data_IF_780359128454
#
_entry.id   IF_780359128454
#
_cell.length_a   1.000
_cell.length_b   1.000
_cell.length_c   1.000
_cell.angle_alpha   90.00
_cell.angle_beta   90.00
_cell.angle_gamma   90.00
#
_symmetry.space_group_name_H-M   'P 1'
#
loop_
_entity.id
_entity.type
_entity.pdbx_description
1 polymer ?
#
# COMPACT_ATOMS: atom_id res chain seq x y z
N UNK A 1 27.39 -3.48 -19.63
CA UNK A 1 26.60 -2.62 -19.17
C UNK A 1 26.37 -3.27 -17.72
N UNK A 2 26.94 -3.26 -16.58
CA UNK A 2 26.89 -3.59 -15.40
C UNK A 2 25.20 -3.03 -15.31
N UNK A 3 24.55 -4.11 -14.97
CA UNK A 3 23.06 -4.15 -14.21
C UNK A 3 23.46 -4.10 -12.60
N UNK A 4 23.19 -2.88 -12.47
CA UNK A 4 23.05 -2.50 -11.10
C UNK A 4 22.28 -3.21 -10.26
N UNK A 5 22.82 -3.62 -8.57
CA UNK A 5 21.56 -4.41 -8.15
C UNK A 5 20.37 -3.62 -7.58
N UNK A 6 19.43 -4.14 -7.47
CA UNK A 6 18.18 -3.17 -7.16
C UNK A 6 18.58 -3.19 -5.52
N UNK A 7 17.74 -1.53 -4.68
CA UNK A 7 18.33 -1.21 -3.27
C UNK A 7 18.25 -2.23 -2.36
N UNK A 8 19.16 -2.57 -1.67
CA UNK A 8 19.58 -3.44 -0.59
C UNK A 8 18.21 -3.58 0.35
N UNK A 9 18.01 -2.36 0.58
CA UNK A 9 17.11 -2.07 1.77
C UNK A 9 15.83 -1.19 1.05
N UNK A 10 14.39 -0.80 1.41
CA UNK A 10 13.67 -0.31 1.14
C UNK A 10 12.83 -0.40 2.51
N UNK A 11 12.63 1.25 2.93
CA UNK A 11 11.61 1.28 4.09
C UNK A 11 10.35 1.94 3.05
N UNK A 12 9.43 1.01 3.65
CA UNK A 12 8.22 1.80 3.66
C UNK A 12 7.10 2.14 4.39
N UNK A 13 6.48 3.47 4.31
CA UNK A 13 5.91 3.89 5.32
C UNK A 13 4.44 4.42 4.26
N UNK A 14 3.31 3.56 5.08
CA UNK A 14 2.14 3.87 4.48
C UNK A 14 1.38 4.77 5.64
N UNK A 15 0.64 6.17 4.55
CA UNK A 15 -0.06 7.20 5.23
C UNK A 15 -1.44 7.01 5.02
N UNK A 16 -2.39 6.94 6.02
CA UNK A 16 -3.98 7.47 5.88
C UNK A 16 -3.96 8.70 5.91
N UNK A 17 -4.49 9.26 4.54
CA UNK A 17 -4.63 11.10 4.51
C UNK A 17 -5.82 11.50 5.31
N UNK A 18 -6.53 10.62 5.75
CA UNK A 18 -7.80 10.78 6.19
C UNK A 18 -7.74 10.90 7.76
N UNK A 19 -6.74 9.83 8.11
CA UNK A 19 -6.67 9.76 9.66
C UNK A 19 -5.34 10.28 9.96
N UNK A 20 -4.47 10.49 9.45
CA UNK A 20 -3.01 10.90 9.91
C UNK A 20 -2.58 10.08 10.25
N UNK A 21 -2.62 8.27 9.95
CA UNK A 21 -1.79 7.54 10.94
C UNK A 21 -1.07 6.95 9.30
N UNK A 22 0.09 6.61 10.23
CA UNK A 22 1.39 6.13 9.63
C UNK A 22 1.49 5.40 9.99
N UNK A 23 1.76 4.21 9.27
CA UNK A 23 2.15 2.47 9.51
C UNK A 23 3.44 2.25 8.83
N UNK A 24 4.70 1.68 9.46
CA UNK A 24 5.72 1.25 8.98
C UNK A 24 5.55 -0.44 8.30
N UNK A 25 6.21 -0.26 7.13
CA UNK A 25 6.45 -2.38 7.00
C UNK A 25 7.54 -2.67 6.30
N UNK A 26 8.19 -3.68 6.91
CA UNK A 26 9.51 -4.13 6.09
C UNK A 26 9.26 -5.30 5.54
N UNK A 27 7.99 -5.84 5.50
CA UNK A 27 7.78 -6.89 4.05
C UNK A 27 8.02 -6.98 3.09
N UNK A 28 8.71 -6.89 2.04
CA UNK A 28 9.34 -6.48 0.93
C UNK A 28 9.83 -8.09 -0.22
N UNK A 29 8.76 -8.35 -1.48
CA UNK A 29 8.92 -9.15 -1.95
C UNK A 29 9.47 -9.11 -3.54
N UNK A 30 10.15 -9.40 -4.11
CA UNK A 30 10.86 -9.18 -5.87
C UNK A 30 9.64 -10.34 -6.30
N UNK A 31 9.37 -9.58 -7.64
CA UNK A 31 8.38 -10.55 -8.58
C UNK A 31 8.96 -9.62 -10.25
N UNK A 32 9.46 -10.75 -10.53
CA UNK A 32 9.96 -10.68 -12.05
C UNK A 32 8.82 -10.25 -13.36
N UNK A 33 8.84 -9.58 -14.30
CA UNK A 33 8.37 -9.96 -15.30
C UNK A 33 7.47 -10.57 -15.91
N UNK A 34 8.55 -11.90 -15.49
CA UNK A 34 7.90 -13.58 -16.24
C UNK A 34 7.26 -14.15 -15.02
N UNK A 35 6.96 -13.78 -13.88
CA UNK A 35 6.17 -13.89 -12.60
C UNK A 35 5.16 -14.07 -12.60
N UNK A 36 3.99 -14.66 -12.05
CA UNK A 36 2.95 -14.36 -11.95
C UNK A 36 2.88 -13.35 -11.30
N UNK A 37 1.96 -12.14 -11.15
CA UNK A 37 1.31 -11.14 -9.97
C UNK A 37 0.76 -11.76 -8.74
N UNK A 38 0.99 -11.82 -7.96
CA UNK A 38 1.31 -12.11 -6.11
C UNK A 38 -0.76 -11.66 -6.69
N UNK A 39 -1.89 -12.34 -6.25
CA UNK A 39 -3.21 -12.28 -5.94
C UNK A 39 -2.96 -11.10 -4.58
N UNK A 40 -3.60 -10.39 -4.55
CA UNK A 40 -3.80 -9.27 -2.97
C UNK A 40 -4.28 -9.81 -2.15
N UNK A 41 -3.77 -9.98 -0.95
CA UNK A 41 -4.97 -10.66 0.34
C UNK A 41 -5.70 -9.15 0.59
N UNK A 42 -6.99 -10.01 0.75
CA UNK A 42 -7.82 -9.32 1.16
C UNK A 42 -8.14 -9.85 2.84
N UNK A 43 -7.64 -8.79 3.20
CA UNK A 43 -8.33 -9.17 5.10
C UNK A 43 -7.64 -8.32 6.06
N UNK A 44 -6.92 -8.56 6.90
CA UNK A 44 -6.09 -7.71 7.86
C UNK A 44 -4.54 -7.03 7.37
N UNK A 45 -4.16 -7.72 5.98
CA UNK A 45 -2.97 -7.00 5.46
C UNK A 45 -3.45 -6.18 4.07
N UNK A 46 -2.13 -5.53 3.78
CA UNK A 46 -2.43 -4.22 2.87
C UNK A 46 -1.51 -5.10 1.88
N UNK A 47 -1.85 -5.58 0.46
CA UNK A 47 -0.85 -5.66 -0.42
C UNK A 47 -0.78 -4.48 -1.64
N UNK A 48 0.56 -3.67 -1.49
CA UNK A 48 1.04 -3.11 -2.43
C UNK A 48 1.84 -3.38 -3.60
N UNK A 49 2.02 -3.05 -4.53
CA UNK A 49 1.89 -3.57 -6.03
C UNK A 49 3.08 -2.66 -6.21
N UNK A 50 4.18 -2.47 -6.72
CA UNK A 50 5.07 -1.27 -7.13
C UNK A 50 6.31 -1.52 -7.96
N UNK A 51 5.51 -1.08 -9.40
CA UNK A 51 6.34 -1.24 -10.60
C UNK A 51 7.38 -0.29 -10.55
N UNK A 52 8.78 -1.10 -10.68
CA UNK A 52 10.11 -0.37 -11.18
C UNK A 52 10.04 -0.03 -12.30
N UNK A 53 11.11 1.40 -12.30
CA UNK A 53 12.17 1.14 -13.65
C UNK A 53 12.91 -0.07 -14.57
N UNK A 54 12.78 -0.02 -15.72
CA UNK A 54 13.89 -1.41 -16.00
C UNK A 54 15.44 -1.28 -15.20
N UNK A 55 16.16 -0.22 -14.63
CA UNK A 55 17.26 0.06 -13.91
C UNK A 55 16.79 -0.59 -12.52
N UNK A 56 15.45 -0.40 -12.14
CA UNK A 56 14.91 -0.88 -11.06
C UNK A 56 15.75 0.47 -9.53
N UNK A 57 16.00 1.69 -10.10
CA UNK A 57 15.77 2.92 -9.14
C UNK A 57 14.59 3.54 -8.99
N UNK A 58 13.98 3.70 -9.53
CA UNK A 58 13.06 4.41 -9.25
C UNK A 58 11.52 3.39 -9.41
N UNK A 59 10.89 3.71 -8.31
CA UNK A 59 9.18 3.54 -8.78
C UNK A 59 8.57 3.96 -9.74
N UNK A 60 8.27 3.36 -10.91
CA UNK A 60 7.22 4.44 -11.84
C UNK A 60 5.44 4.37 -11.49
N UNK A 61 5.28 3.35 -10.87
CA UNK A 61 3.71 3.45 -10.31
C UNK A 61 3.72 2.62 -9.13
N UNK A 62 2.89 2.90 -8.20
CA UNK A 62 2.28 2.31 -6.78
C UNK A 62 0.59 1.94 -6.80
N UNK A 63 0.23 1.04 -6.58
CA UNK A 63 -0.99 0.50 -6.58
C UNK A 63 -1.45 -0.12 -5.57
N UNK A 64 -2.56 -0.06 -5.03
CA UNK A 64 -3.24 -1.56 -3.57
C UNK A 64 -3.41 -2.61 -4.62
N UNK A 65 -3.28 -3.58 -3.82
CA UNK A 65 -4.23 -5.20 -4.79
C UNK A 65 -5.00 -5.40 -3.56
N UNK A 66 -5.02 -4.98 -2.48
CA UNK A 66 -6.17 -5.04 -1.35
C UNK A 66 -7.54 -4.01 -1.21
N UNK A 67 -8.56 -4.28 -1.47
CA UNK A 67 -9.82 -4.02 -1.08
C UNK A 67 -9.78 -2.83 -0.05
N UNK A 68 -8.94 -2.90 0.83
CA UNK A 68 -8.95 -2.38 2.28
C UNK A 68 -8.44 -0.63 2.26
N UNK A 69 -7.50 -0.40 1.04
CA UNK A 69 -7.08 0.61 0.31
C UNK A 69 -6.81 1.24 -0.77
N UNK A 70 -6.84 2.19 -0.70
CA UNK A 70 -6.91 3.09 -1.74
C UNK A 70 -5.56 3.81 -2.53
N UNK A 71 -4.41 3.74 -2.37
CA UNK A 71 -3.66 4.67 -3.31
C UNK A 71 -3.86 5.79 -4.07
N UNK A 72 -3.26 6.87 -3.43
CA UNK A 72 -3.30 8.09 -3.48
C UNK A 72 -2.21 9.15 -4.16
N UNK A 73 -0.80 8.88 -3.82
CA UNK A 73 0.19 8.92 -3.78
C UNK A 73 0.99 8.38 -3.92
N UNK A 74 2.63 8.34 -4.04
CA UNK A 74 3.90 8.17 -3.58
C UNK A 74 5.07 9.21 -3.31
N UNK A 75 5.68 8.92 -3.05
CA UNK A 75 7.03 9.65 -3.03
C UNK A 75 8.67 8.99 -2.69
N UNK A 76 9.09 9.08 -3.07
CA UNK A 76 10.45 8.35 -3.61
C UNK A 76 11.59 8.85 -3.31
N UNK A 77 12.15 8.88 -2.05
CA UNK A 77 13.47 9.77 -1.55
C UNK A 77 14.44 8.43 -0.92
N UNK A 78 15.97 8.99 -1.21
CA UNK A 78 17.08 8.01 -1.66
C UNK A 78 17.73 9.76 0.09
N UNK A 79 17.74 8.85 0.86
CA UNK A 79 18.71 9.70 2.67
C UNK A 79 19.89 10.63 1.98
N UNK A 80 20.14 11.47 2.38
CA UNK A 80 21.23 12.22 2.39
C UNK A 80 22.23 11.77 3.62
N UNK A 81 21.88 10.61 4.23
CA UNK A 81 22.91 11.04 5.22
C UNK A 81 23.23 8.54 5.32
N UNK A 82 22.00 7.74 4.92
CA UNK A 82 22.08 6.67 4.94
C UNK A 82 23.29 6.08 4.21
N UNK A 83 24.44 5.55 4.35
CA UNK A 83 24.76 4.54 4.14
C UNK A 83 24.48 4.36 2.62
N UNK A 84 24.61 4.14 1.16
CA UNK A 84 24.49 4.21 -0.46
C UNK A 84 23.64 3.06 -0.39
N UNK A 85 22.65 2.89 0.65
CA UNK A 85 21.92 1.16 -0.12
C UNK A 85 20.03 1.64 0.63
N UNK A 86 19.90 2.61 1.31
CA UNK A 86 18.78 2.57 2.40
C UNK A 86 17.51 3.92 1.04
N UNK A 87 16.19 3.26 0.67
CA UNK A 87 15.62 4.02 -0.02
C UNK A 87 14.26 4.41 0.66
N UNK A 88 13.50 5.31 0.86
CA UNK A 88 12.11 5.18 1.37
C UNK A 88 11.20 5.56 0.28
N UNK A 89 9.93 4.95 0.41
CA UNK A 89 8.87 4.69 -0.06
C UNK A 89 7.95 5.31 0.92
N UNK A 90 7.15 6.44 0.72
CA UNK A 90 6.19 6.85 1.24
C UNK A 90 4.97 6.71 0.38
N UNK A 91 4.28 6.00 0.59
CA UNK A 91 2.61 5.56 0.09
C UNK A 91 2.00 6.60 0.69
N UNK A 92 0.87 7.48 0.17
CA UNK A 92 -0.27 7.93 0.70
C UNK A 92 -1.50 7.27 -0.17
N UNK A 93 -2.74 6.99 0.76
CA UNK A 93 -3.54 6.45 0.61
C UNK A 93 -4.96 6.77 1.47
N UNK A 94 -6.05 6.46 1.15
CA UNK A 94 -7.22 6.49 2.27
C UNK A 94 -7.61 4.73 2.42
N UNK A 95 -7.89 4.33 3.31
CA UNK A 95 -8.74 3.00 4.17
C UNK A 95 -9.77 3.33 3.35
N UNK A 96 -10.45 2.13 3.14
CA UNK A 96 -11.70 2.06 2.49
C UNK A 96 -12.74 1.51 3.67
N UNK A 97 -12.30 1.21 4.27
CA UNK A 97 -13.36 -0.04 5.75
C UNK A 97 -14.85 1.11 6.45
N UNK A 98 -14.61 2.18 6.10
CA UNK A 98 -15.58 3.58 6.66
C UNK A 98 -16.88 3.18 5.25
N UNK A 99 -16.81 3.07 4.20
CA UNK A 99 -18.19 2.75 3.61
C UNK A 99 -18.94 1.21 3.91
N UNK A 100 -18.07 0.32 4.58
CA UNK A 100 -18.88 -0.40 4.99
C UNK A 100 -19.18 -0.75 6.79
N UNK A 101 -19.19 0.39 7.26
CA UNK A 101 -19.62 0.66 8.81
C UNK A 101 -21.11 1.31 8.51
N UNK A 102 -21.64 2.26 7.75
CA UNK A 102 -22.19 2.84 6.95
C UNK A 102 -23.46 1.91 6.67
N UNK A 103 -22.80 0.80 6.16
CA UNK A 103 -23.65 -0.62 5.66
C UNK A 103 -24.31 -1.15 7.08
N UNK A 104 -23.58 -1.59 7.97
CA UNK A 104 -23.88 -1.98 9.10
C UNK A 104 -24.62 -1.13 10.04
N UNK A 105 -24.39 -0.23 10.40
CA UNK A 105 -25.09 0.86 10.60
C UNK A 105 -26.47 1.25 10.08
N UNK A 106 -27.39 0.83 8.50
CA UNK A 106 -28.41 0.91 7.76
C UNK A 106 -29.28 -0.24 7.98
N UNK A 107 -28.42 -1.35 8.20
CA UNK A 107 -29.51 -2.24 8.37
C UNK A 107 -29.79 -2.70 9.66
N UNK A 108 -29.60 -1.81 10.48
CA UNK A 108 -30.07 -1.94 12.06
C UNK A 108 -31.21 -0.80 12.60
N UNK A 109 -31.66 -0.16 11.77
CA UNK A 109 -33.08 0.52 11.38
C UNK A 109 -34.16 -0.04 10.82
N UNK A 110 -34.25 -1.58 11.13
CA UNK A 110 -35.70 -1.84 10.48
C UNK A 110 -36.60 -2.59 11.34
N UNK A 111 -36.33 -2.72 12.37
CA UNK A 111 -37.04 -3.78 13.80
C UNK A 111 -37.21 -2.98 14.86
N UNK A 112 -38.08 -1.84 14.18
CA UNK A 112 -39.27 -1.03 15.17
C UNK A 112 -40.01 -0.52 14.99
N UNK A 113 -40.86 -1.21 14.30
CA UNK A 113 -42.36 -1.02 14.16
C UNK A 113 -43.11 -2.09 14.09
N UNK A 114 -44.53 -2.13 14.65
CA UNK A 114 -45.61 -2.11 15.17
C UNK A 114 -45.83 -3.34 14.72
N UNK A 115 -46.11 -4.69 15.97
CA UNK A 115 -47.37 -4.74 16.66
C UNK A 115 -47.69 -5.52 17.79
N UNK A 116 -48.12 -4.86 18.95
CA UNK A 116 -49.40 -5.09 19.44
C UNK A 116 -49.73 -6.12 19.28
#
# INVERSE_FOLDING_TARGET
>A
MSLQKPPEEIHIQLKDVLQGLTHSTTTVSYVFEDDPVPVGTDGEEITILVDMSKDGKVPINVRSLSSSFAVSDFEWSIPAVSSEHATNLLISGASLDRTQLLKKSLNNVSEDKDNS
#
